data_IF_585521677011
#
_entry.id   IF_585521677011
#
_cell.length_a   1.000
_cell.length_b   1.000
_cell.length_c   1.000
_cell.angle_alpha   90.00
_cell.angle_beta   90.00
_cell.angle_gamma   90.00
#
_symmetry.space_group_name_H-M   'P 1'
#
loop_
_entity.id
_entity.type
_entity.pdbx_description
1 polymer ?
#
# COMPACT_ATOMS: atom_id res chain seq x y z
N UNK A 1 -11.03 42.49 -51.79
CA UNK A 1 -10.78 42.06 -50.48
C UNK A 1 -10.76 40.93 -50.61
N UNK A 2 -10.20 40.49 -50.49
CA UNK A 2 -9.30 38.97 -49.53
C UNK A 2 -9.91 38.11 -48.71
N UNK A 3 -10.40 37.07 -48.79
CA UNK A 3 -11.44 36.58 -47.85
C UNK A 3 -9.95 36.03 -46.42
N UNK A 4 -9.96 36.97 -45.09
CA UNK A 4 -9.70 36.72 -44.13
C UNK A 4 -10.16 35.03 -43.36
N UNK A 5 -9.38 34.70 -42.17
CA UNK A 5 -9.26 33.43 -42.16
C UNK A 5 -9.07 34.15 -39.86
N UNK A 6 -9.53 32.82 -39.26
CA UNK A 6 -9.84 33.10 -37.99
C UNK A 6 -8.71 32.51 -37.40
N UNK A 7 -8.02 33.17 -36.16
CA UNK A 7 -6.36 33.29 -36.07
C UNK A 7 -6.39 31.88 -35.25
N UNK A 8 -7.05 30.98 -34.99
CA UNK A 8 -7.18 29.55 -34.11
C UNK A 8 -7.10 28.32 -35.54
N UNK A 9 -8.53 28.56 -35.36
CA UNK A 9 -8.99 27.61 -36.44
C UNK A 9 -8.85 27.52 -37.91
N UNK A 10 -8.26 28.66 -38.75
CA UNK A 10 -8.40 29.17 -39.53
C UNK A 10 -9.63 28.79 -40.64
N UNK A 11 -10.56 28.96 -39.97
CA UNK A 11 -11.58 29.22 -40.86
C UNK A 11 -11.95 30.46 -41.47
N UNK A 12 -12.73 30.30 -42.89
CA UNK A 12 -13.22 31.57 -43.48
C UNK A 12 -13.99 32.28 -43.36
N UNK A 13 -13.22 33.51 -43.43
CA UNK A 13 -14.05 34.91 -43.07
C UNK A 13 -14.60 35.22 -43.95
N UNK A 14 -15.76 34.73 -44.89
CA UNK A 14 -15.98 35.59 -46.39
C UNK A 14 -16.32 37.35 -46.27
N UNK A 15 -16.29 38.27 -47.15
CA UNK A 15 -16.39 39.26 -47.02
C UNK A 15 -17.35 39.36 -48.66
N UNK A 16 -18.39 40.76 -47.53
CA UNK A 16 -19.53 41.08 -48.38
C UNK A 16 -19.43 41.20 -49.89
N UNK A 17 -19.66 40.27 -50.63
CA UNK A 17 -19.84 40.92 -51.92
C UNK A 17 -18.55 40.59 -52.66
N UNK A 18 -17.68 39.50 -52.04
CA UNK A 18 -16.76 38.38 -52.72
C UNK A 18 -16.94 37.39 -53.51
N UNK A 19 -17.94 36.48 -52.58
CA UNK A 19 -18.02 35.49 -52.93
C UNK A 19 -19.35 35.19 -53.93
N UNK A 20 -19.76 36.02 -55.01
CA UNK A 20 -21.16 35.76 -55.75
C UNK A 20 -20.69 34.33 -56.15
N UNK A 21 -22.00 33.37 -56.18
CA UNK A 21 -21.86 32.01 -56.59
C UNK A 21 -21.10 30.87 -56.45
N UNK A 22 -20.67 31.47 -55.05
CA UNK A 22 -20.04 30.38 -54.87
C UNK A 22 -20.07 30.51 -53.41
N UNK A 23 -20.71 31.53 -52.36
CA UNK A 23 -20.59 31.61 -50.90
C UNK A 23 -20.71 30.56 -49.77
N UNK A 24 -21.93 29.51 -51.18
CA UNK A 24 -22.33 28.50 -50.41
C UNK A 24 -20.99 27.25 -50.10
N UNK A 25 -20.32 26.90 -50.87
CA UNK A 25 -19.55 26.20 -50.64
C UNK A 25 -18.48 26.75 -49.59
N UNK A 26 -17.80 28.08 -49.98
CA UNK A 26 -17.35 28.69 -48.79
C UNK A 26 -17.70 28.47 -47.62
N UNK A 27 -19.61 28.55 -47.17
CA UNK A 27 -19.46 28.18 -46.19
C UNK A 27 -19.60 26.76 -45.46
N UNK A 28 -20.00 25.96 -46.47
CA UNK A 28 -19.95 25.05 -45.98
C UNK A 28 -18.25 23.88 -45.72
N UNK A 29 -17.85 23.99 -47.14
CA UNK A 29 -16.61 23.37 -46.85
C UNK A 29 -15.62 24.19 -45.93
N UNK A 30 -15.26 25.45 -46.00
CA UNK A 30 -13.96 26.20 -45.41
C UNK A 30 -14.90 26.84 -44.02
N UNK A 31 -15.86 26.58 -43.59
CA UNK A 31 -16.16 26.79 -42.18
C UNK A 31 -17.16 25.38 -41.65
N UNK A 32 -18.12 25.37 -41.75
CA UNK A 32 -18.78 24.57 -41.55
C UNK A 32 -18.03 22.69 -41.25
N UNK A 33 -17.75 22.18 -41.91
CA UNK A 33 -16.69 21.08 -42.66
C UNK A 33 -15.68 21.11 -41.15
N UNK A 34 -14.96 22.37 -41.47
CA UNK A 34 -13.86 22.54 -40.51
C UNK A 34 -14.14 23.16 -39.34
N UNK A 35 -15.26 23.35 -38.38
CA UNK A 35 -15.77 23.24 -37.33
C UNK A 35 -15.82 21.59 -37.01
N UNK A 36 -16.36 20.98 -37.98
CA UNK A 36 -16.75 19.78 -37.85
C UNK A 36 -15.77 18.70 -37.32
N UNK A 37 -14.56 18.76 -37.57
CA UNK A 37 -13.01 18.79 -37.66
C UNK A 37 -12.49 18.88 -36.42
N UNK A 38 -13.08 20.23 -36.28
CA UNK A 38 -12.47 20.32 -34.56
C UNK A 38 -12.96 19.97 -33.49
N UNK A 39 -14.35 19.34 -33.56
CA UNK A 39 -15.07 18.86 -32.62
C UNK A 39 -15.36 17.71 -32.95
N UNK A 40 -15.60 17.18 -33.69
CA UNK A 40 -15.35 15.47 -33.68
C UNK A 40 -14.43 14.46 -34.60
N UNK A 41 -13.56 15.78 -35.89
CA UNK A 41 -12.34 15.10 -36.23
C UNK A 41 -11.50 14.16 -35.68
N UNK A 42 -11.20 12.92 -36.27
CA UNK A 42 -10.16 12.01 -35.88
C UNK A 42 -8.86 12.07 -36.69
N UNK A 43 -7.65 12.07 -36.37
CA UNK A 43 -6.61 12.49 -37.16
C UNK A 43 -5.79 10.62 -36.96
N UNK A 44 -5.40 9.68 -37.26
CA UNK A 44 -4.22 8.89 -37.62
C UNK A 44 -3.18 8.97 -37.95
N UNK A 45 -2.18 9.36 -36.97
CA UNK A 45 -0.77 9.59 -37.45
C UNK A 45 -0.17 8.37 -37.59
N UNK A 46 0.31 8.13 -38.51
CA UNK A 46 1.20 6.89 -38.68
C UNK A 46 2.78 7.09 -39.83
N UNK A 47 2.87 8.41 -39.90
CA UNK A 47 4.38 8.89 -40.30
C UNK A 47 5.13 9.42 -39.61
N UNK A 48 6.10 9.14 -39.78
CA UNK A 48 7.03 9.65 -38.60
C UNK A 48 8.31 9.96 -39.38
N UNK A 49 9.27 11.22 -38.96
CA UNK A 49 10.63 11.59 -39.63
C UNK A 49 11.05 12.15 -38.81
N UNK A 50 12.45 11.11 -38.52
CA UNK A 50 13.26 11.48 -37.05
C UNK A 50 12.63 11.36 -35.90
N UNK A 51 12.08 10.39 -35.99
CA UNK A 51 10.98 10.28 -34.71
C UNK A 51 10.14 11.18 -34.51
N UNK A 52 9.68 12.22 -35.49
CA UNK A 52 8.95 13.26 -35.30
C UNK A 52 7.42 13.40 -36.54
N UNK A 53 6.72 14.06 -35.59
CA UNK A 53 5.61 14.21 -36.78
C UNK A 53 5.16 15.67 -36.21
N UNK A 54 5.03 16.89 -37.37
CA UNK A 54 4.72 18.24 -36.97
C UNK A 54 3.36 18.27 -37.83
N UNK A 55 2.12 18.54 -36.83
CA UNK A 55 1.18 18.89 -37.73
C UNK A 55 0.84 20.35 -38.28
N UNK A 56 0.05 20.13 -39.40
CA UNK A 56 -0.03 20.49 -40.74
C UNK A 56 -1.10 21.52 -40.39
N UNK A 57 -1.01 22.95 -40.54
CA UNK A 57 -2.02 24.01 -40.47
C UNK A 57 -2.44 24.28 -42.04
N UNK A 58 -3.90 25.02 -42.13
CA UNK A 58 -4.17 25.32 -43.21
C UNK A 58 -5.05 26.30 -43.44
N UNK A 59 -5.84 27.31 -43.64
CA UNK A 59 -6.84 28.21 -43.68
C UNK A 59 -7.60 27.85 -45.02
N UNK A 60 -8.50 28.00 -44.24
CA UNK A 60 -10.04 26.93 -45.27
C UNK A 60 -9.88 25.98 -45.53
N UNK A 61 -8.94 25.22 -45.66
CA UNK A 61 -8.91 23.27 -45.88
C UNK A 61 -8.59 22.73 -44.90
N UNK A 62 -8.60 21.44 -45.19
CA UNK A 62 -8.35 20.00 -44.11
C UNK A 62 -6.99 20.64 -44.04
N UNK A 63 -7.04 20.49 -42.21
CA UNK A 63 -5.52 20.57 -41.63
C UNK A 63 -5.11 19.86 -40.26
N UNK A 64 -4.55 18.81 -40.23
CA UNK A 64 -3.85 18.09 -39.17
C UNK A 64 -4.27 19.09 -37.60
N UNK A 65 -3.73 19.56 -37.87
CA UNK A 65 -4.01 20.84 -36.02
C UNK A 65 -5.03 20.96 -36.04
N UNK A 66 -5.79 20.62 -36.68
CA UNK A 66 -7.65 21.28 -36.32
C UNK A 66 -8.46 20.04 -35.73
N UNK A 67 -7.90 18.59 -35.93
CA UNK A 67 -8.32 17.37 -35.31
C UNK A 67 -8.47 17.52 -33.71
N UNK A 68 -9.53 16.90 -33.43
CA UNK A 68 -10.15 17.19 -32.02
C UNK A 68 -9.26 15.79 -31.52
N UNK A 69 -9.00 14.78 -32.22
CA UNK A 69 -8.70 13.50 -31.60
C UNK A 69 -7.23 13.11 -32.42
N UNK A 70 -6.19 12.59 -31.87
CA UNK A 70 -5.20 12.38 -32.30
C UNK A 70 -5.00 10.83 -32.14
N UNK A 71 -4.92 9.85 -33.00
CA UNK A 71 -4.56 8.51 -33.08
C UNK A 71 -2.87 8.35 -33.92
N UNK A 72 -2.17 7.94 -32.54
CA UNK A 72 -0.85 8.08 -32.97
C UNK A 72 -0.55 5.97 -33.28
N UNK A 73 -0.23 5.82 -34.33
CA UNK A 73 0.20 4.39 -35.09
C UNK A 73 1.84 4.68 -35.50
N UNK A 74 2.10 3.26 -35.41
CA UNK A 74 4.01 3.27 -36.21
C UNK A 74 3.38 1.71 -36.73
N UNK A 75 2.81 1.27 -37.51
CA UNK A 75 2.51 0.24 -38.52
C UNK A 75 3.83 0.10 -39.53
N UNK A 76 4.27 1.01 -39.91
CA UNK A 76 5.34 0.95 -40.57
C UNK A 76 6.85 1.15 -40.19
N UNK A 77 6.99 0.73 -38.72
CA UNK A 77 8.04 1.09 -37.90
C UNK A 77 8.97 1.62 -37.88
N UNK A 78 9.07 3.29 -38.18
CA UNK A 78 9.49 4.23 -38.17
C UNK A 78 9.88 4.74 -37.34
N UNK A 79 9.56 4.60 -36.05
CA UNK A 79 10.23 4.98 -34.76
C UNK A 79 11.23 4.08 -33.82
N UNK A 80 12.19 4.51 -33.78
CA UNK A 80 13.34 3.44 -33.54
C UNK A 80 13.56 4.16 -32.23
N UNK A 81 12.60 5.30 -31.62
CA UNK A 81 12.71 5.52 -29.82
C UNK A 81 11.84 6.23 -29.50
N UNK A 82 11.86 6.95 -28.48
CA UNK A 82 10.45 8.13 -27.82
C UNK A 82 10.13 9.16 -29.48
N UNK A 83 9.30 9.73 -29.61
CA UNK A 83 8.19 10.13 -30.77
C UNK A 83 8.11 11.82 -30.22
N UNK A 84 8.12 11.94 -31.35
CA UNK A 84 7.60 13.96 -30.69
C UNK A 84 6.26 13.90 -31.51
N UNK A 85 5.35 14.27 -31.43
CA UNK A 85 4.32 15.12 -32.55
C UNK A 85 4.46 16.49 -32.07
N UNK A 86 4.51 17.52 -32.79
CA UNK A 86 4.77 18.54 -32.98
C UNK A 86 3.20 19.81 -33.17
N UNK A 87 2.95 20.47 -32.38
CA UNK A 87 1.27 20.78 -32.36
C UNK A 87 2.08 22.53 -32.75
N UNK A 88 0.85 23.12 -33.65
CA UNK A 88 1.50 24.89 -33.34
C UNK A 88 0.98 25.33 -31.96
N UNK A 89 1.76 26.39 -32.09
CA UNK A 89 1.77 27.33 -30.65
C UNK A 89 0.50 28.37 -30.34
N UNK A 90 -0.96 27.42 -30.79
CA UNK A 90 -1.97 27.46 -30.79
C UNK A 90 -2.92 26.99 -29.50
N UNK A 91 -3.96 27.86 -29.00
CA UNK A 91 -4.62 27.52 -27.66
C UNK A 91 -5.45 26.32 -28.41
N UNK A 92 -5.27 25.08 -27.88
CA UNK A 92 -6.56 23.96 -28.34
C UNK A 92 -6.31 22.76 -27.53
N UNK A 93 -7.24 22.09 -27.15
CA UNK A 93 -7.57 20.73 -26.56
C UNK A 93 -7.37 19.49 -27.62
N UNK A 94 -6.53 18.85 -27.29
CA UNK A 94 -6.53 17.04 -27.88
C UNK A 94 -6.55 16.35 -27.16
N UNK A 95 -7.50 15.06 -27.46
CA UNK A 95 -7.34 13.93 -27.34
C UNK A 95 -6.79 13.02 -27.97
N UNK A 96 -5.46 12.31 -26.91
CA UNK A 96 -4.26 11.95 -28.14
C UNK A 96 -4.52 10.59 -27.49
N UNK A 97 -4.74 9.07 -28.16
CA UNK A 97 -4.65 7.76 -27.83
C UNK A 97 -2.72 7.35 -28.52
N UNK A 98 -2.41 7.33 -27.74
CA UNK A 98 -0.82 6.69 -28.08
C UNK A 98 -0.86 5.00 -28.84
N UNK A 99 -0.81 4.60 -29.76
CA UNK A 99 -0.62 3.15 -29.87
C UNK A 99 0.69 3.29 -30.60
N UNK A 100 1.43 3.74 -30.57
CA UNK A 100 2.66 3.99 -31.30
C UNK A 100 4.03 3.15 -31.29
N UNK A 101 3.60 1.54 -29.89
CA UNK A 101 4.76 1.37 -29.37
C UNK A 101 5.87 1.94 -28.85
N UNK A 102 6.55 2.90 -28.43
CA UNK A 102 6.83 3.95 -28.10
C UNK A 102 6.58 4.91 -27.32
N UNK A 103 6.87 5.59 -26.11
CA UNK A 103 6.43 6.97 -25.68
C UNK A 103 6.58 8.45 -26.50
N UNK A 104 5.39 9.04 -26.55
CA UNK A 104 4.98 10.11 -27.18
C UNK A 104 5.05 11.49 -26.97
N UNK A 105 6.10 12.76 -26.87
CA UNK A 105 5.71 13.22 -26.33
C UNK A 105 4.68 14.52 -27.42
N UNK A 106 3.84 15.09 -27.08
CA UNK A 106 3.23 15.97 -27.71
C UNK A 106 3.68 17.37 -27.26
N UNK A 107 4.22 18.17 -27.76
CA UNK A 107 4.53 19.28 -27.59
C UNK A 107 4.20 20.75 -28.57
N UNK A 108 4.78 22.08 -28.72
CA UNK A 108 5.02 23.02 -29.59
C UNK A 108 6.36 22.91 -30.12
N UNK A 109 6.64 23.87 -31.04
CA UNK A 109 8.08 23.76 -31.13
C UNK A 109 9.41 24.13 -30.48
N UNK A 110 8.61 25.15 -29.73
CA UNK A 110 9.41 25.70 -28.78
C UNK A 110 9.11 25.85 -27.33
N UNK A 111 8.46 25.15 -26.84
CA UNK A 111 7.57 24.87 -25.93
C UNK A 111 7.81 23.45 -24.84
N UNK A 112 7.53 23.16 -23.85
CA UNK A 112 7.34 22.29 -22.97
C UNK A 112 6.30 21.41 -23.33
N UNK A 113 6.41 20.17 -23.32
CA UNK A 113 5.05 19.40 -23.17
C UNK A 113 4.79 17.66 -22.72
N UNK A 114 3.77 17.19 -22.66
CA UNK A 114 3.68 15.98 -21.83
C UNK A 114 3.67 14.83 -22.48
N UNK A 115 4.48 14.21 -22.26
CA UNK A 115 4.82 12.44 -22.50
C UNK A 115 3.74 11.87 -22.33
N UNK A 116 3.38 10.78 -23.29
CA UNK A 116 1.81 9.85 -23.47
C UNK A 116 2.22 8.22 -23.75
N UNK A 117 2.39 8.26 -22.52
CA UNK A 117 2.98 6.06 -22.82
C UNK A 117 2.28 5.11 -23.54
N UNK A 118 2.74 4.50 -24.34
CA UNK A 118 2.18 3.36 -25.18
C UNK A 118 1.22 2.99 -24.69
N UNK A 119 0.07 2.74 -25.41
CA UNK A 119 -1.39 2.33 -25.27
C UNK A 119 -2.45 3.42 -23.84
N UNK A 120 -1.87 4.09 -23.73
CA UNK A 120 -2.39 5.62 -23.18
C UNK A 120 -3.30 6.32 -23.73
N UNK A 121 -4.13 7.02 -22.90
CA UNK A 121 -5.52 7.57 -24.01
C UNK A 121 -5.09 9.09 -22.70
N UNK A 122 -4.46 9.91 -23.43
CA UNK A 122 -4.55 11.18 -22.42
C UNK A 122 -5.05 12.79 -22.91
N UNK A 123 -6.05 13.31 -21.69
CA UNK A 123 -6.57 14.77 -22.76
C UNK A 123 -5.36 15.53 -22.27
N UNK A 124 -4.75 16.77 -23.76
CA UNK A 124 -4.09 17.69 -23.30
C UNK A 124 -4.44 18.84 -23.90
N UNK A 125 -4.19 19.65 -23.44
CA UNK A 125 -4.09 20.95 -24.19
C UNK A 125 -2.97 21.79 -24.55
N UNK A 126 -3.33 22.88 -25.37
CA UNK A 126 -2.04 23.92 -25.71
C UNK A 126 -2.16 25.45 -25.26
N UNK A 127 -1.71 26.07 -24.52
CA UNK A 127 -1.77 27.00 -23.90
C UNK A 127 -1.54 27.97 -25.11
N UNK A 128 -0.91 28.11 -25.99
CA UNK A 128 -0.71 28.99 -27.09
C UNK A 128 1.31 28.86 -26.95
N UNK A 129 1.92 28.42 -26.04
CA UNK A 129 3.46 28.19 -25.84
C UNK A 129 3.48 26.81 -25.58
N UNK A 130 3.12 26.18 -24.63
CA UNK A 130 3.55 24.67 -24.05
C UNK A 130 2.15 23.86 -24.04
N UNK A 131 2.54 22.57 -24.15
CA UNK A 131 1.25 21.36 -24.05
C UNK A 131 1.13 21.34 -22.62
N UNK A 132 0.39 21.24 -21.73
CA UNK A 132 -0.40 20.79 -20.45
C UNK A 132 -1.05 20.03 -20.47
N UNK A 133 -1.04 18.88 -19.00
CA UNK A 133 -2.15 18.15 -19.03
C UNK A 133 -3.65 18.73 -18.94
N UNK A 134 -4.95 17.84 -19.44
CA UNK A 134 -5.82 18.56 -19.33
C UNK A 134 -6.96 18.28 -18.30
N UNK A 135 -6.43 17.10 -17.33
CA UNK A 135 -6.59 17.14 -16.14
C UNK A 135 -5.55 16.60 -14.70
N UNK A 136 -5.41 17.69 -13.82
CA UNK A 136 -4.28 17.67 -13.42
C UNK A 136 -4.90 17.49 -11.29
N UNK A 137 -6.31 18.12 -11.23
CA UNK A 137 -7.25 17.87 -10.83
C UNK A 137 -8.49 17.00 -10.30
N UNK A 138 -8.72 16.36 -9.70
CA UNK A 138 -10.20 15.71 -9.67
C UNK A 138 -10.52 15.99 -7.70
N UNK A 139 -11.74 16.22 -7.47
CA UNK A 139 -12.06 16.79 -6.31
C UNK A 139 -12.77 15.86 -5.32
N UNK A 140 -13.31 14.50 -6.45
CA UNK A 140 -14.03 13.52 -6.02
C UNK A 140 -13.65 12.48 -7.21
N UNK A 141 -13.06 11.42 -6.63
CA UNK A 141 -13.00 10.29 -7.56
C UNK A 141 -14.29 8.93 -6.57
N UNK A 142 -14.68 8.37 -8.00
CA UNK A 142 -15.71 7.40 -7.61
C UNK A 142 -15.42 6.09 -8.32
N UNK A 143 -14.79 5.63 -8.04
CA UNK A 143 -14.46 4.09 -8.15
C UNK A 143 -14.78 2.82 -7.67
N UNK A 144 -15.03 2.03 -8.87
CA UNK A 144 -15.25 0.46 -8.07
C UNK A 144 -13.90 -0.27 -7.91
N UNK A 145 -12.78 0.27 -8.30
CA UNK A 145 -11.68 -0.15 -8.08
C UNK A 145 -10.69 0.80 -8.48
N UNK A 146 -9.51 1.09 -7.95
CA UNK A 146 -8.85 1.68 -8.09
C UNK A 146 -6.74 1.46 -8.22
N UNK A 147 -6.67 1.12 -9.22
CA UNK A 147 -5.49 0.90 -9.34
C UNK A 147 -4.31 1.88 -9.14
N UNK A 148 -3.24 2.01 -8.11
CA UNK A 148 -1.94 3.07 -8.28
C UNK A 148 -0.88 2.13 -8.92
N UNK A 149 0.09 2.43 -9.80
CA UNK A 149 1.13 1.66 -9.76
C UNK A 149 2.46 2.83 -9.52
N UNK A 150 2.46 3.90 -8.88
CA UNK A 150 3.27 4.54 -8.29
C UNK A 150 3.22 5.15 -7.13
N UNK A 151 4.23 5.52 -6.12
CA UNK A 151 4.21 6.20 -4.79
C UNK A 151 3.04 7.10 -4.96
N UNK A 152 2.03 6.46 -3.65
CA UNK A 152 0.62 7.27 -2.90
C UNK A 152 0.95 7.89 -2.10
N UNK A 153 0.89 9.38 -1.87
CA UNK A 153 0.80 10.10 -0.61
C UNK A 153 -0.55 10.43 -0.39
N UNK A 154 -1.44 10.29 0.77
CA UNK A 154 -2.62 10.24 1.74
C UNK A 154 -2.40 10.82 2.83
N UNK A 155 -2.99 12.00 2.87
CA UNK A 155 -2.91 13.28 3.65
C UNK A 155 -4.12 12.20 4.91
N UNK A 156 -5.04 11.57 4.68
CA UNK A 156 -5.63 10.33 5.35
C UNK A 156 -6.23 9.29 4.61
N UNK A 157 -6.64 7.91 5.18
CA UNK A 157 -7.35 6.93 4.84
C UNK A 157 -8.85 6.37 6.09
N UNK A 158 -9.45 6.65 5.16
CA UNK A 158 -10.74 6.43 6.16
C UNK A 158 -11.49 5.22 5.93
N UNK A 159 -11.86 4.51 7.14
CA UNK A 159 -12.49 3.68 6.79
C UNK A 159 -14.30 3.66 6.46
N UNK A 160 -14.84 2.61 6.03
CA UNK A 160 -16.17 2.43 6.29
C UNK A 160 -16.71 3.08 7.88
N UNK A 161 -16.11 2.75 9.19
CA UNK A 161 -16.84 2.58 10.49
C UNK A 161 -16.49 4.16 10.50
N UNK A 162 -16.10 5.05 9.83
CA UNK A 162 -15.81 6.41 10.25
C UNK A 162 -13.92 6.62 11.01
N UNK A 163 -13.11 5.75 11.42
CA UNK A 163 -12.15 6.05 11.74
C UNK A 163 -11.01 6.41 10.68
N UNK A 164 -10.44 7.25 10.64
CA UNK A 164 -9.61 7.65 10.13
C UNK A 164 -8.33 7.75 10.13
N UNK A 165 -7.42 6.70 9.70
CA UNK A 165 -5.99 6.82 9.65
C UNK A 165 -5.16 7.79 8.95
N UNK A 166 -4.16 8.14 9.78
CA UNK A 166 -3.71 9.48 9.39
C UNK A 166 -2.42 9.32 9.23
N UNK A 167 -1.45 8.05 8.86
CA UNK A 167 -0.52 7.81 8.21
C UNK A 167 -0.17 5.85 9.30
N UNK A 168 1.02 5.68 8.92
CA UNK A 168 1.91 4.07 8.84
C UNK A 168 3.03 4.82 10.21
N UNK A 169 3.06 4.22 11.47
CA UNK A 169 4.18 4.46 12.11
C UNK A 169 4.63 2.93 12.97
N UNK A 170 6.22 3.71 12.34
CA UNK A 170 6.92 2.52 12.68
C UNK A 170 7.74 2.68 14.27
N UNK A 171 7.00 2.02 14.87
CA UNK A 171 7.65 2.46 16.48
C UNK A 171 7.53 1.02 17.60
N UNK A 172 8.45 0.65 17.71
CA UNK A 172 9.02 -0.81 18.40
C UNK A 172 8.49 -0.77 19.78
N UNK A 173 7.99 0.04 20.26
CA UNK A 173 7.68 -0.16 21.88
C UNK A 173 6.20 0.39 22.26
N UNK A 174 5.42 0.55 20.52
CA UNK A 174 3.97 0.98 20.86
C UNK A 174 3.55 2.36 21.74
N UNK A 175 4.61 3.31 22.21
CA UNK A 175 4.62 4.06 23.50
C UNK A 175 2.90 5.13 22.83
N UNK A 176 3.42 5.56 21.30
CA UNK A 176 1.98 6.48 21.30
C UNK A 176 0.87 6.16 21.62
N UNK A 177 0.35 4.99 21.44
CA UNK A 177 -1.13 4.11 21.57
C UNK A 177 -1.97 5.14 20.68
N UNK A 178 -1.22 5.01 19.34
CA UNK A 178 -2.19 6.19 18.34
C UNK A 178 -3.59 5.53 17.78
N UNK A 179 -4.79 5.86 18.26
CA UNK A 179 -5.63 5.33 17.40
C UNK A 179 -6.10 5.37 15.97
N UNK A 180 -4.99 6.50 15.24
CA UNK A 180 -5.11 6.98 14.04
C UNK A 180 -4.10 6.59 13.05
N UNK A 181 -2.83 5.89 13.37
CA UNK A 181 -2.09 5.37 13.04
C UNK A 181 -2.12 3.97 12.66
N UNK A 182 -1.44 3.21 11.32
CA UNK A 182 -1.41 2.20 11.65
C UNK A 182 0.20 1.30 11.33
N UNK A 183 0.49 0.56 12.20
CA UNK A 183 2.38 -0.01 12.32
C UNK A 183 2.49 -0.90 11.47
N UNK A 184 3.74 -0.54 11.61
CA UNK A 184 4.01 -1.46 10.49
C UNK A 184 4.49 -3.25 11.00
N UNK A 185 4.47 -4.17 10.04
CA UNK A 185 5.24 -5.46 10.20
C UNK A 185 6.30 -5.43 11.33
N UNK A 186 7.18 -4.80 10.94
CA UNK A 186 8.39 -4.40 11.80
C UNK A 186 8.73 -4.57 13.39
N UNK A 187 7.15 -2.86 13.74
CA UNK A 187 6.99 -2.68 14.87
C UNK A 187 6.33 -4.04 15.76
N UNK A 188 5.35 -4.12 15.01
CA UNK A 188 4.92 -5.91 15.79
C UNK A 188 5.53 -6.33 16.25
N UNK A 189 6.40 -7.12 15.14
CA UNK A 189 7.48 -8.42 15.82
C UNK A 189 8.34 -7.66 17.23
N UNK A 190 9.13 -6.32 17.13
CA UNK A 190 10.03 -6.20 17.88
C UNK A 190 9.15 -6.41 19.08
N UNK A 191 7.73 -5.54 19.42
CA UNK A 191 7.26 -5.30 20.56
C UNK A 191 6.69 -6.49 20.69
N UNK A 192 6.34 -7.35 20.23
CA UNK A 192 6.10 -8.81 21.12
C UNK A 192 7.49 -9.60 20.92
N UNK A 193 8.49 -9.25 20.43
CA UNK A 193 9.38 -9.99 21.11
C UNK A 193 10.25 -9.67 22.78
N UNK A 194 9.75 -8.21 22.14
CA UNK A 194 9.79 -7.14 23.58
C UNK A 194 9.00 -7.97 24.68
N UNK A 195 8.18 -8.04 24.38
CA UNK A 195 6.89 -8.81 25.43
C UNK A 195 7.16 -10.31 25.92
N UNK A 196 7.77 -11.15 24.90
CA UNK A 196 7.62 -12.75 24.90
C UNK A 196 9.08 -12.46 25.53
N UNK A 197 9.91 -11.58 25.03
CA UNK A 197 11.81 -11.97 25.90
C UNK A 197 11.53 -11.14 27.62
N UNK A 198 10.36 -10.39 28.03
CA UNK A 198 10.52 -9.99 29.14
C UNK A 198 10.06 -11.22 30.44
N UNK A 199 9.73 -12.14 30.00
CA UNK A 199 9.30 -13.24 31.02
C UNK A 199 9.67 -14.75 30.58
N UNK A 200 11.03 -14.70 30.48
CA UNK A 200 12.03 -15.38 29.98
C UNK A 200 12.51 -16.24 31.48
N UNK A 201 11.95 -15.85 32.70
CA UNK A 201 12.40 -16.29 33.80
C UNK A 201 11.24 -16.40 35.15
N UNK A 202 10.74 -17.60 35.61
CA UNK A 202 9.98 -17.78 36.47
C UNK A 202 9.42 -16.65 37.65
N UNK A 203 10.93 -15.75 37.83
CA UNK A 203 10.37 -14.54 38.46
C UNK A 203 9.82 -13.78 38.04
N UNK A 204 10.40 -13.23 36.50
CA UNK A 204 9.40 -12.44 36.37
C UNK A 204 8.09 -12.28 35.85
N UNK A 205 7.81 -13.89 35.55
CA UNK A 205 5.92 -14.61 35.38
C UNK A 205 5.15 -14.16 37.12
N UNK A 206 6.10 -14.31 38.14
CA UNK A 206 5.64 -14.32 39.29
C UNK A 206 5.37 -13.09 40.08
N UNK A 207 6.18 -11.62 39.45
CA UNK A 207 6.12 -10.53 39.52
C UNK A 207 5.13 -9.58 39.05
N UNK A 208 4.28 -10.23 37.48
CA UNK A 208 3.08 -10.22 37.31
C UNK A 208 1.87 -10.79 38.19
N UNK A 209 1.90 -11.67 39.08
CA UNK A 209 1.14 -12.20 39.62
C UNK A 209 1.54 -13.62 40.39
N UNK A 210 1.45 -13.73 41.55
CA UNK A 210 2.22 -14.70 42.48
C UNK A 210 1.34 -16.06 42.60
N UNK A 211 0.17 -15.58 42.01
CA UNK A 211 -0.68 -16.97 42.39
C UNK A 211 -1.39 -17.29 40.94
N UNK A 212 -1.21 -18.82 41.19
CA UNK A 212 -1.90 -19.65 39.89
C UNK A 212 -3.51 -19.50 39.58
N UNK A 213 -4.43 -18.89 40.16
CA UNK A 213 -5.46 -18.01 39.92
C UNK A 213 -6.15 -19.18 39.77
N UNK A 214 -6.07 -20.56 40.47
CA UNK A 214 -6.77 -22.01 40.75
C UNK A 214 -6.85 -22.78 39.56
N UNK A 215 -5.96 -23.00 38.89
CA UNK A 215 -5.22 -23.51 37.64
C UNK A 215 -4.03 -24.15 38.53
N UNK A 216 -3.57 -25.57 38.43
CA UNK A 216 -2.62 -26.55 38.99
C UNK A 216 -1.45 -26.48 37.94
N UNK A 217 -0.49 -26.24 38.46
CA UNK A 217 1.02 -26.39 38.01
C UNK A 217 1.25 -27.71 37.82
N UNK A 218 1.42 -28.33 36.58
CA UNK A 218 1.35 -29.71 35.94
C UNK A 218 2.79 -29.89 35.78
N UNK A 219 3.62 -30.44 36.17
CA UNK A 219 4.83 -30.95 36.23
C UNK A 219 4.42 -32.12 35.28
N UNK A 220 5.63 -32.50 34.23
CA UNK A 220 5.91 -33.57 33.49
C UNK A 220 6.34 -35.05 34.21
N UNK A 221 6.03 -36.39 33.73
CA UNK A 221 6.83 -37.29 33.98
C UNK A 221 8.42 -37.17 34.04
N UNK A 222 8.85 -37.11 35.28
CA UNK A 222 10.58 -37.10 35.91
C UNK A 222 10.87 -35.91 35.61
N UNK A 223 9.85 -34.68 35.88
CA UNK A 223 10.24 -33.20 35.64
C UNK A 223 10.63 -33.24 37.46
N UNK A 224 11.32 -32.45 37.93
CA UNK A 224 11.60 -32.22 39.35
C UNK A 224 11.64 -30.41 39.67
N UNK A 225 11.04 -29.85 40.74
CA UNK A 225 10.82 -29.03 41.94
C UNK A 225 12.19 -28.80 42.20
N UNK A 226 13.10 -28.02 41.82
CA UNK A 226 14.84 -28.27 42.48
C UNK A 226 14.74 -27.21 43.24
N UNK A 227 15.48 -26.99 44.35
CA UNK A 227 15.48 -26.10 45.14
C UNK A 227 17.03 -26.09 45.60
N UNK A 228 17.72 -25.07 45.49
CA UNK A 228 19.31 -24.76 45.48
C UNK A 228 19.99 -25.34 44.87
N UNK A 229 20.10 -26.80 44.28
CA UNK A 229 21.23 -27.46 43.67
C UNK A 229 20.14 -28.70 43.29
N UNK A 230 20.81 -29.96 42.56
CA UNK A 230 19.84 -31.11 41.57
C UNK A 230 19.69 -32.13 43.11
N UNK A 231 20.13 -32.40 44.29
CA UNK A 231 20.31 -32.98 44.95
C UNK A 231 19.11 -32.69 46.08
N UNK A 232 18.23 -31.51 45.59
CA UNK A 232 17.14 -31.04 46.66
C UNK A 232 16.23 -30.96 46.15
N UNK A 233 14.93 -31.53 45.46
CA UNK A 233 14.01 -31.59 44.50
C UNK A 233 12.69 -32.22 45.54
N UNK A 234 11.43 -32.00 44.99
CA UNK A 234 10.06 -32.65 44.85
C UNK A 234 10.13 -33.36 43.23
N UNK A 235 9.71 -34.51 43.38
CA UNK A 235 9.36 -35.13 41.87
C UNK A 235 7.95 -36.46 42.44
N UNK A 236 7.94 -36.98 41.07
CA UNK A 236 7.28 -37.69 40.94
C UNK A 236 7.49 -39.15 39.76
N UNK A 237 8.62 -39.73 40.22
CA UNK A 237 9.59 -40.80 39.19
C UNK A 237 8.78 -42.09 38.90
N UNK A 238 7.64 -42.06 39.39
CA UNK A 238 6.75 -43.49 38.78
C UNK A 238 5.17 -43.21 39.36
N UNK A 239 4.04 -43.73 38.84
CA UNK A 239 2.78 -43.47 39.13
C UNK A 239 2.18 -43.68 40.38
N UNK A 240 1.89 -43.11 41.12
CA UNK A 240 1.43 -43.04 42.35
C UNK A 240 2.68 -42.55 43.84
N UNK A 241 3.57 -42.06 43.13
CA UNK A 241 4.82 -41.86 44.11
C UNK A 241 4.85 -40.27 44.44
N UNK A 242 5.25 -39.61 45.44
CA UNK A 242 5.57 -38.23 45.73
C UNK A 242 7.11 -38.29 46.31
N UNK A 243 7.92 -37.75 45.93
CA UNK A 243 9.30 -38.21 45.96
C UNK A 243 9.70 -37.20 47.06
N UNK A 244 10.48 -36.82 47.93
CA UNK A 244 10.90 -35.59 48.50
C UNK A 244 12.26 -35.80 49.09
N UNK A 245 13.32 -35.02 48.21
CA UNK A 245 14.32 -35.66 48.27
C UNK A 245 15.48 -34.99 48.83
N UNK A 246 16.42 -35.16 49.87
CA UNK A 246 17.51 -33.83 50.54
C UNK A 246 18.72 -34.64 50.59
N UNK A 247 19.41 -34.00 50.58
CA UNK A 247 21.37 -34.57 50.05
C UNK A 247 21.43 -34.90 51.87
N UNK A 248 21.06 -33.91 52.88
CA UNK A 248 21.13 -34.32 54.43
C UNK A 248 19.81 -34.51 55.16
N UNK A 249 19.00 -33.91 55.22
CA UNK A 249 18.23 -34.05 56.17
C UNK A 249 16.70 -33.15 55.20
N UNK A 250 15.31 -33.84 56.03
CA UNK A 250 14.03 -32.76 54.83
C UNK A 250 13.44 -32.46 56.77
N UNK A 251 13.42 -31.59 56.86
CA UNK A 251 12.88 -31.26 58.49
C UNK A 251 11.54 -30.60 58.22
N UNK A 252 10.59 -31.35 58.63
CA UNK A 252 9.11 -31.03 58.98
C UNK A 252 9.10 -30.25 60.04
N UNK A 253 8.40 -29.06 60.29
CA UNK A 253 8.21 -28.07 61.53
C UNK A 253 6.47 -27.83 61.16
N UNK A 254 6.02 -28.43 62.35
CA UNK A 254 4.94 -28.18 62.43
C UNK A 254 3.95 -28.44 63.80
N UNK A 255 2.72 -28.26 64.30
CA UNK A 255 2.21 -28.36 65.53
C UNK A 255 1.81 -30.18 65.56
N UNK A 256 1.51 -30.50 64.41
CA UNK A 256 0.92 -32.02 64.07
C UNK A 256 1.41 -32.79 62.90
N UNK A 257 1.77 -33.62 63.05
CA UNK A 257 2.16 -34.63 61.70
C UNK A 257 1.52 -35.57 61.81
N UNK A 258 0.25 -35.54 60.84
CA UNK A 258 -0.55 -36.43 60.47
C UNK A 258 -0.30 -37.74 59.64
N UNK A 259 0.55 -38.76 60.01
CA UNK A 259 0.42 -39.70 58.49
C UNK A 259 -0.97 -40.77 58.97
N UNK A 260 -1.82 -40.72 57.68
CA UNK A 260 -3.07 -42.34 57.67
C UNK A 260 -2.00 -43.15 56.73
N UNK A 261 -0.87 -43.56 56.88
CA UNK A 261 -0.32 -44.81 56.70
C UNK A 261 0.66 -45.34 57.72
N UNK A 262 0.86 -46.73 57.17
CA UNK A 262 2.09 -47.17 57.78
C UNK A 262 3.01 -46.23 57.25
N UNK A 263 3.77 -46.33 58.38
CA UNK A 263 5.66 -45.43 58.31
C UNK A 263 6.67 -46.73 57.82
N UNK A 264 7.12 -46.72 57.28
CA UNK A 264 8.24 -47.33 57.21
C UNK A 264 9.64 -46.38 57.36
N UNK A 265 10.82 -46.92 58.55
CA UNK A 265 11.47 -46.51 58.88
C UNK A 265 12.60 -47.34 58.91
N UNK A 266 13.77 -46.91 57.70
CA UNK A 266 14.67 -47.92 57.59
C UNK A 266 15.74 -47.68 58.51
N UNK A 267 15.79 -46.87 59.42
CA UNK A 267 17.01 -46.61 60.30
C UNK A 267 15.90 -45.91 61.76
N UNK A 268 16.71 -45.82 62.63
CA UNK A 268 16.13 -45.55 64.23
C UNK A 268 14.79 -44.49 63.99
N UNK A 269 13.99 -44.80 64.94
CA UNK A 269 13.09 -43.32 65.70
C UNK A 269 13.80 -43.10 66.60
N UNK A 270 14.00 -41.65 66.57
CA UNK A 270 14.55 -40.89 68.06
C UNK A 270 13.31 -40.20 68.82
N UNK A 271 13.03 -40.26 69.63
CA UNK A 271 11.75 -39.25 69.91
C UNK A 271 12.25 -38.66 71.06
N UNK A 272 11.97 -37.36 71.28
CA UNK A 272 12.74 -36.38 71.89
C UNK A 272 11.48 -36.51 73.10
N UNK A 273 10.06 -37.06 73.28
CA UNK A 273 9.18 -36.71 73.75
C UNK A 273 8.56 -38.00 74.03
N UNK A 274 7.22 -37.98 74.52
CA UNK A 274 6.51 -39.62 75.19
C UNK A 274 6.01 -39.78 73.91
N UNK A 275 5.98 -40.98 73.64
CA UNK A 275 5.27 -42.00 72.75
C UNK A 275 4.19 -42.47 73.53
N UNK A 276 3.19 -42.44 72.78
CA UNK A 276 2.05 -42.62 73.11
C UNK A 276 1.35 -43.64 71.58
N UNK A 277 1.20 -45.01 72.03
CA UNK A 277 0.96 -46.08 70.76
C UNK A 277 0.06 -47.17 71.39
N UNK A 278 -1.49 -46.26 70.95
CA UNK A 278 -2.47 -46.87 71.46
C UNK A 278 -2.96 -48.03 70.35
N UNK A 279 -1.90 -48.71 69.83
CA UNK A 279 -1.98 -50.34 69.55
C UNK A 279 -0.95 -51.27 69.64
N UNK A 280 -0.93 -52.58 69.71
CA UNK A 280 -0.56 -53.73 70.17
C UNK A 280 1.19 -53.44 69.47
N UNK A 281 1.91 -53.32 70.54
CA UNK A 281 3.43 -53.68 69.54
C UNK A 281 3.61 -54.65 69.71
N UNK A 282 4.01 -55.83 68.90
CA UNK A 282 4.32 -56.84 68.26
C UNK A 282 5.89 -56.71 68.05
#
# INVERSE_FOLDING_TARGET
MTTQYTPILKLALPVQGELSGTWGDVVNDNITSMIEQAIAGRLVINTWSSNSHTLTTANGTTAEARAAMLSLTDSNTQLGAAGTVVCPALSKTYIVKNGAGQIITVKTASGSGIAIPNGKTMLVYCDGTNVLEGVDHVVTLSAGTLTITGLTTFASLKGADATTVTGILDEDNMNSNSATKLVTQQSVKAYVDAQVGAFDTLAEVLANGNTTGGADIVASTDDKVQFRDAAIYINSGADGHLDVVADTEVQIVTSTLNVDAAVDLSSTLVLAGNADFNGDLD
#
